data_IF_467455974032
#
_entry.id   IF_467455974032
#
_cell.length_a   1.000
_cell.length_b   1.000
_cell.length_c   1.000
_cell.angle_alpha   90.00
_cell.angle_beta   90.00
_cell.angle_gamma   90.00
#
_symmetry.space_group_name_H-M   'P 1'
#
loop_
_entity.id
_entity.type
_entity.pdbx_description
1 polymer ?
#
# COMPACT_ATOMS: atom_id res chain seq x y z
N UNK A 1 -10.34 3.90 -25.01
CA UNK A 1 -10.98 4.24 -24.01
C UNK A 1 -10.34 4.62 -22.61
N UNK A 2 -10.03 6.09 -22.05
CA UNK A 2 -9.58 6.12 -20.98
C UNK A 2 -10.62 5.33 -19.45
N UNK A 3 -9.96 4.62 -18.59
CA UNK A 3 -10.54 4.10 -17.42
C UNK A 3 -10.69 5.61 -16.61
N UNK A 4 -12.18 5.57 -16.39
CA UNK A 4 -12.30 6.28 -15.13
C UNK A 4 -11.78 5.66 -13.58
N UNK A 5 -11.75 6.54 -12.74
CA UNK A 5 -12.03 7.15 -11.38
C UNK A 5 -12.75 5.43 -10.71
N UNK A 6 -13.83 5.77 -11.24
CA UNK A 6 -14.80 5.04 -11.22
C UNK A 6 -14.80 3.22 -11.83
N UNK A 7 -13.98 3.21 -12.74
CA UNK A 7 -13.67 1.92 -13.24
C UNK A 7 -12.87 0.86 -12.34
N UNK A 8 -11.71 2.42 -12.31
CA UNK A 8 -10.43 1.85 -11.26
C UNK A 8 -10.86 1.07 -9.77
N UNK A 9 -11.46 2.00 -8.82
CA UNK A 9 -12.42 1.68 -7.87
C UNK A 9 -13.14 0.11 -8.23
N UNK A 10 -14.26 0.29 -9.04
CA UNK A 10 -15.17 -1.22 -9.29
C UNK A 10 -13.59 -2.49 -8.98
N UNK A 11 -12.60 -1.94 -10.06
CA UNK A 11 -11.43 -2.81 -9.99
C UNK A 11 -10.75 -3.37 -8.90
N UNK A 12 -10.51 -2.15 -8.12
CA UNK A 12 -9.82 -2.61 -6.82
C UNK A 12 -10.90 -3.47 -6.11
N UNK A 13 -11.87 -3.06 -6.04
CA UNK A 13 -13.28 -3.26 -5.25
C UNK A 13 -13.91 -5.19 -6.17
N UNK A 14 -13.20 -5.31 -7.19
CA UNK A 14 -13.55 -7.22 -7.27
C UNK A 14 -12.35 -7.60 -6.86
N UNK A 15 -10.80 -7.32 -7.18
CA UNK A 15 -9.35 -7.78 -7.06
C UNK A 15 -9.99 -8.20 -4.92
N UNK A 16 -10.60 -7.32 -3.97
CA UNK A 16 -10.61 -7.60 -2.68
C UNK A 16 -11.32 -8.52 -2.52
N UNK A 17 -12.70 -8.40 -3.01
CA UNK A 17 -13.94 -9.72 -3.00
C UNK A 17 -13.37 -10.44 -3.25
N UNK A 18 -12.77 -11.07 -4.21
CA UNK A 18 -11.95 -12.44 -5.03
C UNK A 18 -10.82 -12.75 -3.85
N UNK A 19 -9.79 -11.57 -3.73
CA UNK A 19 -8.79 -12.24 -2.81
C UNK A 19 -9.49 -12.42 -1.59
N UNK A 20 -9.80 -11.87 -0.90
CA UNK A 20 -11.20 -12.06 0.55
C UNK A 20 -11.51 -13.82 0.35
N UNK A 21 -12.61 -13.32 -0.35
CA UNK A 21 -13.27 -15.36 -0.95
C UNK A 21 -11.90 -15.94 -0.88
N UNK A 22 -11.01 -16.08 -1.93
CA UNK A 22 -9.82 -17.11 -1.94
C UNK A 22 -9.45 -17.45 -0.61
N UNK A 23 -8.88 -16.27 0.33
CA UNK A 23 -8.28 -16.33 1.70
C UNK A 23 -8.89 -17.14 2.12
N UNK A 24 -10.19 -16.70 2.60
CA UNK A 24 -11.07 -17.28 3.60
C UNK A 24 -11.81 -19.22 3.14
N UNK A 25 -11.59 -19.35 1.97
CA UNK A 25 -11.65 -20.95 1.18
C UNK A 25 -10.72 -21.48 1.34
N UNK A 26 -8.69 -20.79 1.45
CA UNK A 26 -7.61 -21.56 0.96
C UNK A 26 -7.34 -22.19 -0.16
N UNK A 27 -7.92 -21.06 -0.93
CA UNK A 27 -7.86 -21.14 -2.53
C UNK A 27 -6.47 -20.70 -2.92
N UNK A 28 -5.67 -20.08 -2.17
CA UNK A 28 -4.61 -19.16 -2.52
C UNK A 28 -2.84 -19.77 -3.31
N UNK A 29 -3.61 -20.81 -3.67
CA UNK A 29 -2.22 -21.56 -4.30
C UNK A 29 -2.64 -21.92 -5.53
N UNK A 30 -4.06 -20.88 -5.99
CA UNK A 30 -5.01 -21.08 -7.31
C UNK A 30 -4.51 -19.32 -7.70
N UNK A 31 -3.92 -18.79 -7.05
CA UNK A 31 -3.73 -17.25 -7.37
C UNK A 31 -1.86 -17.40 -8.16
N UNK A 32 -1.88 -16.82 -9.34
CA UNK A 32 -0.21 -16.72 -10.10
C UNK A 32 0.53 -15.59 -9.26
N UNK A 33 1.47 -16.24 -8.62
CA UNK A 33 2.80 -15.18 -7.80
C UNK A 33 2.80 -14.03 -8.95
N UNK A 34 2.91 -13.75 -10.57
CA UNK A 34 2.84 -12.85 -11.14
C UNK A 34 1.73 -11.92 -11.04
N UNK A 35 0.20 -12.73 -10.60
CA UNK A 35 -1.12 -11.71 -10.22
C UNK A 35 -0.43 -10.87 -9.20
N UNK A 36 -0.29 -11.69 -8.01
CA UNK A 36 0.29 -11.01 -6.61
C UNK A 36 1.50 -10.07 -7.06
N UNK A 37 2.56 -10.44 -7.80
CA UNK A 37 3.28 -9.63 -7.90
C UNK A 37 2.95 -7.97 -8.72
N UNK A 38 2.51 -8.34 -9.13
CA UNK A 38 1.49 -7.28 -10.81
C UNK A 38 0.17 -6.23 -9.47
N UNK A 39 0.12 -6.74 -8.65
CA UNK A 39 -0.83 -5.98 -7.63
C UNK A 39 -0.15 -5.27 -6.69
N UNK A 40 0.88 -6.18 -5.97
CA UNK A 40 1.63 -4.95 -4.58
C UNK A 40 2.37 -4.52 -5.70
N UNK A 41 3.15 -4.37 -6.44
CA UNK A 41 3.65 -2.89 -7.40
C UNK A 41 3.25 -2.50 -7.89
N UNK A 42 2.25 -2.14 -8.49
CA UNK A 42 1.27 -1.46 -8.95
C UNK A 42 0.68 -0.11 -7.37
N UNK A 43 0.04 -0.99 -6.45
CA UNK A 43 -0.38 -0.73 -5.33
C UNK A 43 0.63 0.26 -4.58
N UNK A 44 1.49 -0.56 -4.55
CA UNK A 44 2.91 0.11 -3.83
C UNK A 44 3.29 1.62 -4.64
N UNK A 45 3.44 1.62 -6.21
CA UNK A 45 3.86 2.92 -6.67
C UNK A 45 2.79 3.93 -6.67
N UNK A 46 1.35 3.51 -6.57
CA UNK A 46 0.22 4.69 -6.60
C UNK A 46 0.19 5.11 -5.40
N UNK A 47 0.43 4.12 -3.92
CA UNK A 47 0.71 4.85 -2.39
C UNK A 47 1.86 5.84 -2.70
N UNK A 48 2.61 5.31 -3.01
CA UNK A 48 4.22 6.06 -2.86
C UNK A 48 3.90 7.27 -3.58
N UNK A 49 3.89 7.22 -5.01
CA UNK A 49 3.22 8.46 -5.76
C UNK A 49 2.12 9.78 -5.01
N UNK A 50 1.14 9.30 -4.30
CA UNK A 50 0.45 9.90 -3.61
C UNK A 50 1.15 10.44 -1.93
N UNK A 51 1.52 9.57 -1.83
CA UNK A 51 2.14 10.76 -0.71
C UNK A 51 3.34 11.37 -0.78
N UNK A 52 4.24 10.69 -1.25
CA UNK A 52 5.41 11.30 -1.29
C UNK A 52 5.29 12.89 -2.48
N UNK A 53 5.17 11.95 -3.81
CA UNK A 53 4.54 13.23 -5.02
C UNK A 53 3.54 13.88 -5.08
N UNK A 54 2.38 13.65 -4.68
CA UNK A 54 1.31 14.85 -4.48
C UNK A 54 1.36 14.97 -2.90
N UNK A 55 1.90 14.87 -2.03
CA UNK A 55 1.85 14.74 -0.93
C UNK A 55 0.76 14.98 -0.19
N UNK A 56 0.05 14.07 -0.77
CA UNK A 56 -1.45 13.43 0.39
C UNK A 56 -1.08 12.73 1.69
N UNK A 57 -2.27 12.63 2.78
CA UNK A 57 -1.97 11.84 3.77
C UNK A 57 -3.26 11.37 4.04
N UNK A 58 -2.86 9.56 3.87
CA UNK A 58 -4.02 9.18 4.30
C UNK A 58 -3.61 7.17 4.53
N UNK A 59 -3.90 7.06 4.93
CA UNK A 59 -3.96 5.46 5.94
C UNK A 59 -3.28 4.60 4.55
N UNK A 60 -1.98 3.79 4.84
CA UNK A 60 -1.88 2.53 3.62
C UNK A 60 -2.70 1.26 3.13
N UNK A 61 -3.66 1.46 4.62
CA UNK A 61 -4.51 0.55 4.83
C UNK A 61 -6.28 0.81 4.39
N UNK A 62 -6.52 0.46 3.94
CA UNK A 62 -8.14 0.44 3.91
C UNK A 62 -8.92 0.20 4.92
N UNK A 63 -9.76 0.73 5.67
CA UNK A 63 -10.71 0.91 6.40
C UNK A 63 -11.47 -0.52 6.86
N UNK A 64 -10.94 -0.73 8.15
CA UNK A 64 -11.37 -2.62 8.84
C UNK A 64 -10.43 -3.10 8.04
N UNK A 65 -9.77 -3.22 7.27
CA UNK A 65 -8.11 -4.34 6.99
C UNK A 65 -7.35 -4.25 7.89
N UNK A 66 -7.46 -5.51 8.36
CA UNK A 66 -5.96 -5.57 9.47
C UNK A 66 -4.40 -6.27 8.77
N UNK A 67 -3.86 -6.03 8.73
CA UNK A 67 -2.48 -6.74 8.74
C UNK A 67 -1.62 -7.28 9.79
N UNK A 68 -2.01 -8.69 9.50
CA UNK A 68 -0.95 -9.36 11.10
C UNK A 68 0.22 -8.62 11.27
N UNK A 69 1.20 -8.51 12.42
CA UNK A 69 2.55 -8.25 12.52
C UNK A 69 3.96 -9.01 11.07
N UNK A 70 3.06 -10.57 11.23
CA UNK A 70 4.03 -11.45 10.08
C UNK A 70 3.60 -10.35 8.77
N UNK A 71 2.86 -10.46 8.33
CA UNK A 71 2.31 -9.76 6.47
C UNK A 71 3.09 -8.68 6.85
N UNK A 72 3.27 -7.73 7.58
CA UNK A 72 3.92 -6.42 7.39
C UNK A 72 5.57 -6.99 6.99
N UNK A 73 5.93 -7.79 8.42
CA UNK A 73 7.19 -8.25 8.46
C UNK A 73 7.43 -8.74 7.18
N UNK A 74 6.71 -9.68 6.81
CA UNK A 74 7.34 -10.76 5.65
C UNK A 74 7.32 -9.75 4.19
N UNK A 75 6.13 -9.12 4.05
CA UNK A 75 5.80 -7.94 2.51
C UNK A 75 7.27 -6.86 2.82
N UNK A 76 7.68 -5.96 3.78
CA UNK A 76 8.43 -5.08 3.66
C UNK A 76 9.83 -5.43 3.74
N UNK A 77 10.02 -6.80 4.30
CA UNK A 77 11.44 -7.28 4.24
C UNK A 77 11.69 -7.62 2.65
N UNK A 78 10.41 -8.60 2.33
CA UNK A 78 10.54 -8.97 0.65
C UNK A 78 11.00 -7.48 -0.39
N UNK A 79 10.59 -6.29 -0.05
CA UNK A 79 10.10 -5.48 -0.58
C UNK A 79 11.75 -4.72 -0.44
N UNK A 80 11.89 -4.38 0.75
CA UNK A 80 13.73 -3.88 0.78
C UNK A 80 14.85 -5.08 -0.03
N UNK A 81 14.49 -6.48 0.13
CA UNK A 81 15.51 -6.99 -0.64
C UNK A 81 15.88 -6.87 -2.35
N UNK A 82 14.55 -6.81 -2.92
CA UNK A 82 13.94 -6.51 -3.97
C UNK A 82 14.39 -5.49 -4.60
N UNK A 83 13.91 -4.14 -3.94
CA UNK A 83 15.03 -2.87 -3.67
C UNK A 83 16.59 -2.51 -3.68
N UNK A 84 17.19 -3.40 -3.35
CA UNK A 84 18.33 -3.24 -3.06
C UNK A 84 18.70 -2.56 -1.30
N UNK A 85 17.67 -2.30 -0.61
CA UNK A 85 17.46 -1.30 0.30
C UNK A 85 18.29 -1.69 2.17
N UNK A 86 18.61 -1.45 2.71
CA UNK A 86 19.35 -1.62 4.16
C UNK A 86 18.41 -0.83 5.16
N UNK A 87 18.15 -1.05 6.35
CA UNK A 87 17.56 -0.09 7.00
C UNK A 87 18.21 0.99 7.73
N UNK A 88 19.49 1.47 7.21
CA UNK A 88 20.12 2.75 6.95
C UNK A 88 19.62 4.26 5.92
N UNK A 89 19.23 3.11 4.71
CA UNK A 89 18.46 3.87 3.59
C UNK A 89 17.18 4.23 4.16
N UNK A 90 16.37 2.92 4.91
CA UNK A 90 15.11 3.68 5.58
C UNK A 90 14.89 4.97 6.50
N UNK A 91 15.85 4.97 6.89
CA UNK A 91 15.91 5.95 8.20
C UNK A 91 16.19 7.06 7.54
N UNK A 92 16.59 7.37 6.36
CA UNK A 92 17.09 8.38 6.03
C UNK A 92 15.38 9.32 5.07
N UNK A 93 14.86 8.21 4.40
CA UNK A 93 13.71 8.68 4.07
C UNK A 93 12.81 8.81 5.13
N UNK A 94 12.57 8.03 6.30
CA UNK A 94 11.73 8.38 7.32
C UNK A 94 11.79 9.60 7.89
N UNK A 95 13.08 10.48 8.08
CA UNK A 95 13.25 11.88 8.46
C UNK A 95 12.96 12.79 7.36
N UNK A 96 12.15 12.61 6.22
CA UNK A 96 11.63 13.58 5.17
C UNK A 96 9.94 14.03 4.83
N UNK A 97 9.18 12.84 6.18
CA UNK A 97 8.09 12.74 6.26
C UNK A 97 7.76 13.92 7.32
N UNK A 98 7.47 15.25 6.40
CA UNK A 98 6.94 16.48 7.05
C UNK A 98 5.74 16.34 8.64
N UNK A 99 6.54 16.36 10.02
CA UNK A 99 5.50 16.61 10.78
C UNK A 99 4.18 16.99 10.65
N UNK A 100 2.83 15.92 10.79
CA UNK A 100 1.43 16.60 10.68
C UNK A 100 1.50 17.73 10.88
N UNK A 101 0.81 18.74 10.03
CA UNK A 101 0.93 20.35 10.72
C UNK A 101 0.46 20.73 11.90
N UNK A 102 0.86 21.10 12.96
CA UNK A 102 0.27 21.89 14.49
C UNK A 102 -0.77 22.53 13.76
N UNK A 103 -2.13 22.31 14.29
CA UNK A 103 -2.81 22.90 13.93
C UNK A 103 -3.28 24.80 13.96
N UNK A 104 -3.54 25.14 13.45
CA UNK A 104 -3.47 26.98 13.75
C UNK A 104 -4.33 27.18 15.08
N UNK A 105 -4.05 26.86 16.06
CA UNK A 105 -4.80 26.93 17.64
C UNK A 105 -3.83 28.04 18.02
N UNK A 106 -3.95 29.44 17.63
CA UNK A 106 -3.52 30.33 17.97
C UNK A 106 -2.96 31.65 17.88
N UNK A 107 -4.41 32.38 17.99
CA UNK A 107 -4.38 34.14 17.86
C UNK A 107 -5.25 35.36 17.23
N UNK A 108 -6.16 35.53 17.86
CA UNK A 108 -6.86 36.64 16.78
C UNK A 108 -8.63 35.96 17.95
#
# INVERSE_FOLDING_TARGET
MSLSDTDFAALADAVIREGDRRMAAGETADISDASVQQLLTTATRLYARKTDVEARSFSPLADGSILSATDVAVTVTALMRAADLNLFDLSMWAGRVQPVGEGSDGNG
#
